data_IF_458102130519
#
_entry.id   IF_458102130519
#
_cell.length_a   1.000
_cell.length_b   1.000
_cell.length_c   1.000
_cell.angle_alpha   90.00
_cell.angle_beta   90.00
_cell.angle_gamma   90.00
#
_symmetry.space_group_name_H-M   'P 1'
#
loop_
_entity.id
_entity.type
_entity.pdbx_description
1 polymer ?
#
# COMPACT_ATOMS: atom_id res chain seq x y z
N UNK A 1 7.73 -19.38 -3.99
CA UNK A 1 8.20 -19.59 -5.49
C UNK A 1 8.73 -20.71 -5.89
N UNK A 2 9.22 -21.44 -5.10
CA UNK A 2 10.14 -23.13 -4.92
C UNK A 2 8.41 -24.01 -5.41
N UNK A 3 7.08 -23.56 -4.44
CA UNK A 3 6.05 -24.72 -4.80
C UNK A 3 4.97 -24.19 -5.72
N UNK A 4 5.25 -23.01 -6.28
CA UNK A 4 4.33 -22.49 -7.62
C UNK A 4 5.03 -22.64 -8.71
N UNK A 5 6.74 -23.17 -8.49
CA UNK A 5 7.68 -23.68 -10.28
C UNK A 5 7.41 -25.24 -9.99
N UNK A 6 6.72 -25.79 -8.87
CA UNK A 6 6.56 -27.19 -9.56
C UNK A 6 5.33 -27.72 -9.91
N UNK A 7 4.38 -27.23 -10.02
CA UNK A 7 3.43 -27.20 -10.69
C UNK A 7 3.00 -26.61 -11.55
N UNK A 8 4.36 -25.46 -12.40
CA UNK A 8 4.57 -25.24 -13.39
C UNK A 8 5.27 -25.70 -14.61
N UNK A 9 5.90 -26.92 -14.03
CA UNK A 9 6.94 -27.46 -14.71
C UNK A 9 7.98 -26.61 -15.57
N UNK A 10 7.98 -25.43 -14.56
CA UNK A 10 9.47 -24.16 -14.97
C UNK A 10 10.14 -24.17 -13.97
N UNK A 11 11.75 -24.36 -14.54
CA UNK A 11 12.61 -23.70 -13.79
C UNK A 11 12.67 -22.17 -12.91
N UNK A 12 12.81 -22.21 -11.88
CA UNK A 12 12.32 -20.81 -11.50
C UNK A 12 12.75 -19.82 -11.95
N UNK A 13 14.10 -19.76 -12.78
CA UNK A 13 14.50 -18.46 -13.72
C UNK A 13 13.75 -18.51 -14.94
N UNK A 14 13.18 -19.78 -15.58
CA UNK A 14 12.18 -19.21 -16.44
C UNK A 14 11.07 -18.81 -16.36
N UNK A 15 10.83 -19.40 -15.14
CA UNK A 15 9.39 -18.44 -14.48
C UNK A 15 9.29 -17.55 -13.74
N UNK A 16 10.69 -16.92 -13.53
CA UNK A 16 10.60 -15.40 -13.32
C UNK A 16 10.90 -14.72 -14.81
N UNK A 17 11.08 -14.98 -15.45
CA UNK A 17 11.87 -14.36 -16.76
C UNK A 17 10.95 -14.01 -17.80
N UNK A 18 9.90 -15.24 -17.25
CA UNK A 18 8.37 -15.58 -18.38
C UNK A 18 7.21 -14.37 -17.80
N UNK A 19 7.11 -14.84 -15.67
CA UNK A 19 6.47 -13.74 -15.55
C UNK A 19 6.58 -12.23 -15.21
N UNK A 20 7.93 -11.82 -15.58
CA UNK A 20 8.17 -10.52 -15.41
C UNK A 20 7.77 -9.69 -17.05
N UNK A 21 7.79 -10.80 -18.09
CA UNK A 21 7.92 -10.31 -19.75
C UNK A 21 6.45 -10.50 -19.59
N UNK A 22 5.67 -11.29 -19.30
CA UNK A 22 4.11 -11.26 -18.93
C UNK A 22 3.53 -10.04 -18.36
N UNK A 23 3.92 -10.07 -17.07
CA UNK A 23 2.92 -9.24 -16.39
C UNK A 23 3.77 -7.62 -16.10
N UNK A 24 4.86 -7.39 -16.20
CA UNK A 24 5.83 -6.54 -16.55
C UNK A 24 6.50 -6.16 -15.36
N UNK A 25 5.61 -6.79 -14.00
CA UNK A 25 6.50 -6.38 -12.87
C UNK A 25 7.05 -8.37 -12.13
N UNK A 26 8.19 -8.27 -11.48
CA UNK A 26 9.09 -9.62 -10.67
C UNK A 26 7.44 -10.03 -10.05
N UNK A 27 7.83 -11.55 -10.07
CA UNK A 27 6.90 -12.45 -9.00
C UNK A 27 7.05 -11.71 -7.26
N UNK A 28 7.78 -11.33 -6.94
CA UNK A 28 8.12 -10.50 -5.46
C UNK A 28 7.65 -9.26 -5.43
N UNK A 29 7.83 -8.29 -6.40
CA UNK A 29 6.95 -7.22 -6.55
C UNK A 29 5.46 -7.38 -6.80
N UNK A 30 4.77 -8.49 -7.46
CA UNK A 30 3.70 -8.88 -7.68
C UNK A 30 2.74 -9.16 -6.04
N UNK A 31 3.86 -10.54 -5.71
CA UNK A 31 3.25 -10.83 -4.61
C UNK A 31 3.49 -9.94 -3.20
N UNK A 32 4.30 -8.97 -3.31
CA UNK A 32 4.26 -7.62 -2.13
C UNK A 32 2.86 -6.71 -2.48
N UNK A 33 2.43 -6.41 -3.63
CA UNK A 33 1.01 -5.97 -4.20
C UNK A 33 -0.25 -6.40 -3.66
N UNK A 34 -0.21 -7.99 -3.59
CA UNK A 34 -1.05 -9.00 -3.45
C UNK A 34 -1.41 -8.81 -1.77
N UNK A 35 -0.23 -8.79 -1.11
CA UNK A 35 -0.33 -8.95 -0.03
C UNK A 35 -0.79 -7.17 0.62
N UNK A 36 -0.17 -6.20 0.15
CA UNK A 36 -0.53 -5.03 0.37
C UNK A 36 -2.26 -4.80 0.06
N UNK A 37 -2.66 -5.39 -0.79
CA UNK A 37 -4.27 -5.13 -1.00
C UNK A 37 -5.05 -5.95 0.23
N UNK A 38 -4.44 -7.30 0.08
CA UNK A 38 -5.38 -7.76 1.65
C UNK A 38 -5.28 -6.84 3.04
N UNK A 39 -3.79 -6.58 3.32
CA UNK A 39 -4.15 -5.92 4.21
C UNK A 39 -4.49 -4.47 4.27
N UNK A 40 -4.67 -3.92 3.16
CA UNK A 40 -5.76 -2.59 2.69
C UNK A 40 -7.05 -3.07 3.15
N UNK A 41 -7.77 -4.14 2.26
CA UNK A 41 -9.08 -4.43 2.78
C UNK A 41 -9.22 -4.92 3.80
N UNK A 42 -8.56 -5.87 4.22
CA UNK A 42 -8.93 -6.73 6.18
C UNK A 42 -8.93 -5.57 7.06
N UNK A 43 -7.46 -4.43 6.94
CA UNK A 43 -7.83 -3.47 8.32
C UNK A 43 -9.03 -2.50 8.02
N UNK A 44 -9.85 -2.64 7.27
CA UNK A 44 -10.96 -1.52 6.97
C UNK A 44 -12.36 -3.00 7.12
N UNK A 45 -12.03 -3.71 7.68
CA UNK A 45 -12.96 -4.85 8.35
C UNK A 45 -12.99 -5.20 9.63
N UNK A 46 -13.91 -5.60 10.46
CA UNK A 46 -13.92 -5.69 11.79
C UNK A 46 -12.86 -7.11 12.36
N UNK A 47 -12.32 -7.43 11.56
CA UNK A 47 -11.77 -8.94 11.42
C UNK A 47 -9.94 -8.25 12.07
N UNK A 48 -9.48 -9.25 13.30
CA UNK A 48 -8.34 -9.01 14.52
C UNK A 48 -7.20 -8.31 13.09
N UNK A 49 -6.22 -7.53 13.69
CA UNK A 49 -4.93 -7.09 13.01
C UNK A 49 -4.13 -8.22 13.08
N UNK A 50 -4.24 -8.97 13.68
CA UNK A 50 -3.82 -10.63 13.66
C UNK A 50 -3.66 -11.44 12.56
N UNK A 51 -5.07 -11.38 12.43
CA UNK A 51 -5.97 -12.42 11.15
C UNK A 51 -5.43 -11.74 10.38
N UNK A 52 -5.86 -10.47 9.89
CA UNK A 52 -5.59 -10.01 8.77
C UNK A 52 -3.94 -9.76 7.91
N UNK A 53 -3.21 -10.06 8.98
CA UNK A 53 -1.89 -10.54 8.83
C UNK A 53 -1.68 -11.34 8.58
N UNK A 54 -2.08 -12.54 9.29
CA UNK A 54 -2.29 -14.11 8.91
C UNK A 54 -2.23 -13.78 7.33
N UNK A 55 -3.44 -13.52 7.30
CA UNK A 55 -4.19 -13.85 5.78
C UNK A 55 -3.25 -13.71 5.09
N UNK A 56 -2.97 -12.13 5.19
CA UNK A 56 -1.66 -11.78 4.10
C UNK A 56 -0.13 -12.41 4.19
N UNK A 57 -0.16 -13.98 4.18
CA UNK A 57 0.88 -14.58 4.19
C UNK A 57 2.08 -13.89 4.77
N UNK A 58 2.17 -13.05 5.98
CA UNK A 58 2.78 -12.67 7.18
C UNK A 58 3.53 -14.32 8.30
N UNK A 59 4.61 -14.64 7.87
CA UNK A 59 4.87 -15.77 9.35
C UNK A 59 4.89 -15.36 10.29
N UNK A 60 4.76 -13.98 10.76
CA UNK A 60 4.61 -13.45 12.39
C UNK A 60 4.20 -11.69 12.09
N UNK A 61 3.50 -11.63 13.08
CA UNK A 61 2.72 -10.45 13.09
C UNK A 61 4.56 -9.03 13.51
N UNK A 62 5.19 -9.38 13.98
CA UNK A 62 6.88 -8.75 14.11
C UNK A 62 7.14 -8.74 12.77
N UNK A 63 6.83 -9.68 11.61
CA UNK A 63 7.27 -9.23 10.17
C UNK A 63 6.41 -8.18 9.67
N UNK A 64 5.31 -8.33 9.91
CA UNK A 64 4.07 -7.62 9.24
C UNK A 64 4.75 -6.02 9.91
N UNK A 65 4.69 -6.09 11.05
CA UNK A 65 4.73 -4.62 11.55
C UNK A 65 6.02 -3.71 11.07
N UNK A 66 7.05 -4.97 10.89
CA UNK A 66 8.81 -4.44 10.08
C UNK A 66 8.69 -3.99 8.50
N UNK A 67 7.46 -4.72 7.49
CA UNK A 67 7.69 -4.87 6.52
C UNK A 67 6.33 -3.43 5.72
N UNK A 68 5.51 -3.29 6.43
CA UNK A 68 4.02 -2.36 6.80
C UNK A 68 4.54 -0.77 6.05
N UNK A 69 5.43 -0.30 7.08
CA UNK A 69 5.76 1.17 6.78
C UNK A 69 6.41 1.50 5.59
N UNK A 70 7.01 0.19 4.87
CA UNK A 70 7.39 0.32 3.32
C UNK A 70 6.29 -0.05 2.33
N UNK A 71 5.01 -0.51 2.74
CA UNK A 71 4.04 -0.86 1.87
C UNK A 71 2.87 -0.30 1.98
N UNK A 72 2.17 0.28 3.52
CA UNK A 72 1.23 1.04 3.64
C UNK A 72 1.51 2.77 4.06
N UNK A 73 3.26 2.96 3.69
CA UNK A 73 3.24 4.01 4.44
C UNK A 73 3.49 4.22 5.90
N UNK A 74 2.57 3.48 7.01
CA UNK A 74 2.51 3.26 8.34
C UNK A 74 2.30 2.09 9.06
N UNK A 75 1.97 1.62 10.19
CA UNK A 75 1.39 0.56 10.75
C UNK A 75 0.27 0.55 10.62
N UNK A 76 0.30 -1.15 10.32
CA UNK A 76 -0.88 -1.76 10.92
C UNK A 76 -2.06 -1.10 11.60
N UNK A 77 -2.00 -0.74 12.43
CA UNK A 77 -2.75 -0.17 13.74
C UNK A 77 -3.33 1.41 13.26
N UNK A 78 -1.93 1.88 13.26
CA UNK A 78 -2.62 3.25 12.78
C UNK A 78 -3.04 3.45 10.98
N UNK A 79 -3.01 2.38 10.25
CA UNK A 79 -3.50 2.41 9.08
C UNK A 79 -5.37 1.87 9.29
N UNK A 80 -5.40 1.32 10.37
CA UNK A 80 -6.59 0.77 10.72
C UNK A 80 -7.40 1.92 11.29
N UNK A 81 -6.97 2.52 12.26
CA UNK A 81 -7.47 3.67 12.98
C UNK A 81 -7.69 5.15 11.87
N UNK A 82 -7.29 4.72 10.61
CA UNK A 82 -7.58 5.89 9.79
C UNK A 82 -6.71 6.97 9.75
N UNK A 83 -5.00 6.59 10.31
CA UNK A 83 -3.78 7.32 10.84
C UNK A 83 -3.97 8.38 11.90
N UNK A 84 -5.14 8.30 13.05
CA UNK A 84 -5.36 9.10 14.04
C UNK A 84 -4.53 9.56 14.82
N UNK A 85 -4.14 10.72 14.92
CA UNK A 85 -3.01 11.29 15.63
C UNK A 85 -1.93 11.71 15.13
N UNK A 86 -1.69 11.13 13.45
CA UNK A 86 -0.59 11.68 12.25
C UNK A 86 -0.80 13.33 12.02
N UNK A 87 0.16 13.91 12.30
CA UNK A 87 0.44 15.31 11.80
C UNK A 87 0.35 14.97 10.62
N UNK A 88 -0.44 15.47 9.35
CA UNK A 88 -0.22 15.82 7.92
C UNK A 88 -0.47 17.31 7.44
N UNK A 89 0.84 17.00 6.99
CA UNK A 89 0.84 18.96 6.71
C UNK A 89 0.03 19.07 4.79
N UNK A 90 -0.60 19.65 4.83
CA UNK A 90 -1.19 20.12 3.81
C UNK A 90 -0.70 20.96 2.77
N UNK A 91 -0.32 21.16 1.65
CA UNK A 91 0.09 21.96 0.68
C UNK A 91 -0.72 21.89 -0.74
N UNK A 92 -1.25 23.32 -1.07
CA UNK A 92 -1.97 23.22 -2.12
C UNK A 92 -0.88 24.18 -3.27
N UNK A 93 -0.93 24.08 -4.32
CA UNK A 93 -0.33 24.59 -5.37
C UNK A 93 -0.93 24.61 -6.98
N UNK A 94 -0.77 24.89 -7.38
CA UNK A 94 -1.60 25.68 -8.66
C UNK A 94 -0.63 24.81 -10.26
N UNK A 95 -0.80 24.02 -10.99
CA UNK A 95 -0.49 23.41 -12.09
C UNK A 95 -1.33 22.87 -13.16
N UNK A 96 -0.51 22.28 -14.25
CA UNK A 96 -1.45 22.10 -15.57
C UNK A 96 -2.73 21.48 -15.47
N UNK A 97 -3.19 20.96 -14.98
CA UNK A 97 -4.61 20.14 -14.46
C UNK A 97 -5.27 20.95 -13.80
N UNK A 98 -5.23 21.97 -13.06
CA UNK A 98 -5.62 23.01 -12.25
C UNK A 98 -4.91 22.68 -10.76
N UNK A 99 -5.69 23.10 -9.96
CA UNK A 99 -4.66 22.74 -8.25
C UNK A 99 -4.85 21.03 -8.19
N UNK A 100 -3.45 21.00 -7.20
CA UNK A 100 -2.80 20.12 -6.45
C UNK A 100 -2.90 19.97 -5.02
N UNK A 101 -3.74 19.22 -4.32
CA UNK A 101 -3.31 19.45 -3.08
C UNK A 101 -2.33 17.85 -2.61
N UNK A 102 -1.35 18.44 -2.09
CA UNK A 102 -0.28 17.41 -1.01
C UNK A 102 -0.57 17.13 0.02
N UNK A 103 -0.71 16.39 0.83
CA UNK A 103 -0.89 15.54 2.35
C UNK A 103 0.51 14.61 2.70
N UNK A 104 1.33 15.40 3.27
CA UNK A 104 2.67 15.02 3.72
C UNK A 104 2.90 15.01 5.10
N UNK A 105 3.32 13.50 5.65
CA UNK A 105 3.78 13.26 6.80
C UNK A 105 5.42 13.46 7.13
N UNK A 106 5.65 13.12 8.37
CA UNK A 106 7.11 12.77 8.79
C UNK A 106 7.56 12.07 8.20
N UNK A 107 6.71 11.15 7.44
CA UNK A 107 7.46 10.01 6.72
C UNK A 107 7.38 10.35 5.49
N UNK A 108 7.08 11.37 4.58
CA UNK A 108 6.53 11.41 2.83
C UNK A 108 5.37 11.54 2.95
N UNK A 109 4.96 11.99 1.60
CA UNK A 109 3.57 11.83 0.81
C UNK A 109 2.68 11.01 1.05
N UNK A 110 1.92 11.33 1.82
CA UNK A 110 0.30 10.31 1.84
C UNK A 110 -0.69 10.58 0.39
N UNK A 111 -0.55 11.46 0.37
CA UNK A 111 -1.97 11.70 -0.54
C UNK A 111 -1.16 13.18 -1.55
N UNK A 112 -1.84 13.02 -2.46
CA UNK A 112 -1.93 13.77 -4.11
C UNK A 112 -3.51 13.76 -4.74
N UNK A 113 -3.46 14.99 -4.90
CA UNK A 113 -5.17 15.29 -5.26
C UNK A 113 -5.38 16.37 -6.42
N UNK A 114 -5.73 15.67 -7.10
CA UNK A 114 -6.32 17.36 -8.36
C UNK A 114 -7.53 17.34 -8.70
N UNK A 115 -7.89 18.92 -8.60
CA UNK A 115 -9.18 19.61 -8.31
C UNK A 115 -9.08 20.83 -9.12
N UNK A 116 -10.37 21.26 -9.36
CA UNK A 116 -10.53 22.72 -10.02
C UNK A 116 -10.44 24.04 -8.80
N UNK A 117 -11.13 23.33 -7.47
CA UNK A 117 -11.37 24.52 -6.22
C UNK A 117 -10.45 23.76 -5.32
N UNK A 118 -9.43 24.76 -4.75
CA UNK A 118 -8.73 24.30 -3.40
C UNK A 118 -9.73 24.50 -2.10
N UNK A 119 -10.46 25.23 -2.39
CA UNK A 119 -11.43 25.04 -0.99
C UNK A 119 -11.96 23.59 -0.89
N UNK A 120 -12.37 22.97 -1.87
CA UNK A 120 -13.52 21.98 -1.90
C UNK A 120 -12.43 21.05 -1.47
N UNK A 121 -11.44 20.91 -2.18
CA UNK A 121 -10.28 19.58 -1.94
C UNK A 121 -9.80 19.66 -0.58
N UNK A 122 -9.49 21.05 0.28
CA UNK A 122 -9.45 21.23 1.97
C UNK A 122 -10.37 20.22 2.40
N UNK A 123 -11.52 20.56 2.14
CA UNK A 123 -12.30 20.21 3.05
C UNK A 123 -13.06 18.40 2.87
N UNK A 124 -12.44 18.20 1.36
CA UNK A 124 -12.85 16.40 1.37
C UNK A 124 -11.23 16.18 1.78
N UNK A 125 -10.66 16.48 2.22
CA UNK A 125 -8.97 15.78 3.13
C UNK A 125 -9.50 16.05 4.59
N UNK A 126 -10.22 17.06 4.95
CA UNK A 126 -9.82 17.07 6.71
C UNK A 126 -11.38 16.04 7.24
N UNK A 127 -12.29 15.92 5.98
CA UNK A 127 -13.68 14.50 6.23
C UNK A 127 -12.96 12.82 6.41
#
# INVERSE_FOLDING_TARGET
MEEFTSQADLSPWHFYRLFKQTIGVTPEQYATTLRDKILRTGLSSDASVTDVTCEAGFGSIVRAYGSTPGNLGMTPTAYRNGGEGLDIRIAVGHCFLGYVLVGATDKGISAIEFGDDPGVMRRNFEE
#
